data_IF_629093983721
#
_entry.id   IF_629093983721
#
_cell.length_a   1.000
_cell.length_b   1.000
_cell.length_c   1.000
_cell.angle_alpha   90.00
_cell.angle_beta   90.00
_cell.angle_gamma   90.00
#
_symmetry.space_group_name_H-M   'P 1'
#
loop_
_entity.id
_entity.type
_entity.pdbx_description
1 polymer ?
#
# COMPACT_ATOMS: atom_id res chain seq x y z
N UNK A 1 -22.18 -8.61 -4.83
CA UNK A 1 -22.46 -8.69 -3.23
C UNK A 1 -22.55 -10.11 -2.40
N UNK A 2 -21.58 -10.06 -1.01
CA UNK A 2 -21.83 -10.99 -0.07
C UNK A 2 -23.12 -10.63 0.64
N UNK A 3 -24.14 -12.14 0.62
CA UNK A 3 -25.54 -11.58 1.20
C UNK A 3 -25.35 -12.78 2.40
N UNK A 4 -25.37 -12.67 3.42
CA UNK A 4 -25.33 -13.49 4.67
C UNK A 4 -27.09 -13.95 4.93
N UNK A 5 -27.29 -14.79 4.62
CA UNK A 5 -29.08 -15.38 5.17
C UNK A 5 -28.81 -16.03 6.98
N UNK A 6 -29.56 -15.07 7.21
CA UNK A 6 -29.69 -16.15 8.98
C UNK A 6 -31.09 -16.61 9.61
N UNK A 7 -31.34 -17.49 10.32
CA UNK A 7 -32.39 -18.23 10.71
C UNK A 7 -32.22 -18.57 12.12
N UNK A 8 -33.32 -17.92 12.93
CA UNK A 8 -33.03 -17.34 14.60
C UNK A 8 -32.47 -17.00 15.07
N UNK A 9 -31.18 -16.22 14.26
CA UNK A 9 -30.17 -14.78 14.49
C UNK A 9 -28.89 -16.25 14.51
N UNK A 10 -28.76 -17.21 13.80
CA UNK A 10 -27.66 -17.81 13.42
C UNK A 10 -27.60 -17.71 12.20
N UNK A 11 -26.33 -17.46 11.94
CA UNK A 11 -25.72 -17.57 9.79
C UNK A 11 -25.95 -18.35 9.87
N UNK A 12 -27.01 -19.24 9.01
CA UNK A 12 -26.88 -20.07 8.15
C UNK A 12 -26.30 -20.47 6.89
N UNK A 13 -26.31 -19.38 5.97
CA UNK A 13 -25.56 -19.20 4.83
C UNK A 13 -25.30 -18.19 4.38
N UNK A 14 -24.23 -18.34 3.79
CA UNK A 14 -23.22 -16.99 2.66
C UNK A 14 -23.39 -17.18 1.39
N UNK A 15 -23.64 -16.31 0.51
CA UNK A 15 -23.74 -16.38 -0.79
C UNK A 15 -23.05 -15.21 -1.35
N UNK A 16 -21.92 -15.77 -2.31
CA UNK A 16 -21.20 -14.76 -2.83
C UNK A 16 -21.19 -14.81 -4.47
N UNK A 17 -22.43 -14.01 -4.96
CA UNK A 17 -22.45 -13.94 -6.36
C UNK A 17 -21.46 -13.32 -7.06
N UNK A 18 -20.11 -12.75 -6.62
CA UNK A 18 -19.00 -11.80 -7.26
C UNK A 18 -18.34 -12.79 -8.00
N UNK A 19 -17.57 -12.50 -8.85
CA UNK A 19 -16.84 -13.17 -9.77
C UNK A 19 -15.28 -13.23 -9.01
N UNK A 20 -14.85 -14.15 -9.60
CA UNK A 20 -13.56 -13.86 -8.64
C UNK A 20 -12.95 -12.48 -8.76
N UNK A 21 -12.67 -11.46 -10.14
CA UNK A 21 -11.91 -11.06 -10.23
C UNK A 21 -12.67 -9.57 -9.79
N UNK A 22 -13.84 -9.79 -9.17
CA UNK A 22 -14.70 -8.77 -8.85
C UNK A 22 -14.43 -8.98 -7.24
N UNK A 23 -14.60 -10.12 -6.57
CA UNK A 23 -13.96 -10.18 -5.25
C UNK A 23 -12.46 -9.86 -4.96
N UNK A 24 -11.53 -9.95 -5.83
CA UNK A 24 -10.24 -9.73 -5.50
C UNK A 24 -10.15 -7.97 -5.69
N UNK A 25 -10.87 -7.26 -6.69
CA UNK A 25 -10.63 -5.91 -6.75
C UNK A 25 -11.52 -5.33 -5.54
N UNK A 26 -12.71 -5.97 -5.18
CA UNK A 26 -13.24 -5.16 -3.48
C UNK A 26 -12.30 -5.47 -2.53
N UNK A 27 -11.28 -6.76 -2.48
CA UNK A 27 -10.67 -6.69 -1.22
C UNK A 27 -9.25 -6.02 -1.18
N UNK A 28 -8.65 -5.55 -2.09
CA UNK A 28 -7.36 -5.13 -2.66
C UNK A 28 -8.31 -3.33 -2.41
N UNK A 29 -9.62 -2.91 -2.54
CA UNK A 29 -10.27 -1.35 -1.99
C UNK A 29 -10.41 -1.66 -0.61
N UNK A 30 -10.35 -2.63 0.05
CA UNK A 30 -11.04 -3.13 1.29
C UNK A 30 -9.31 -2.71 1.71
N UNK A 31 -7.98 -3.26 1.71
CA UNK A 31 -6.96 -3.16 2.11
C UNK A 31 -6.74 -2.09 1.82
N UNK A 32 -6.83 -1.30 0.80
CA UNK A 32 -6.19 0.53 0.78
C UNK A 32 -6.82 1.22 1.84
N UNK A 33 -8.45 1.47 2.03
CA UNK A 33 -9.04 2.27 3.39
C UNK A 33 -8.24 1.68 4.38
N UNK A 34 -8.19 0.45 4.89
CA UNK A 34 -7.93 -0.07 5.80
C UNK A 34 -6.48 0.41 6.22
N UNK A 35 -5.81 0.39 5.38
CA UNK A 35 -4.12 1.27 5.71
C UNK A 35 -4.25 2.73 5.53
N UNK A 36 -4.96 3.11 4.76
CA UNK A 36 -5.38 4.44 4.90
C UNK A 36 -5.29 5.17 6.20
N UNK A 37 -6.85 4.36 6.96
CA UNK A 37 -7.16 4.42 8.38
C UNK A 37 -5.77 4.43 9.02
N UNK A 38 -5.54 3.17 9.02
CA UNK A 38 -4.44 3.21 10.05
C UNK A 38 -3.16 3.87 10.14
N UNK A 39 -2.58 4.27 8.99
CA UNK A 39 -2.12 5.58 9.12
C UNK A 39 -2.29 6.95 9.54
N UNK A 40 -3.53 7.19 9.43
CA UNK A 40 -4.36 8.39 10.05
C UNK A 40 -4.35 8.14 11.44
N UNK A 41 -4.91 6.77 11.68
CA UNK A 41 -5.28 6.69 13.51
C UNK A 41 -3.77 6.74 14.15
N UNK A 42 -2.76 5.91 13.27
CA UNK A 42 -1.20 6.21 14.02
C UNK A 42 -1.17 7.99 14.14
N UNK A 43 -1.56 8.74 13.62
CA UNK A 43 -1.52 9.92 13.59
C UNK A 43 0.30 10.52 12.65
N UNK A 44 0.37 9.33 12.37
CA UNK A 44 1.69 9.70 11.56
C UNK A 44 1.76 11.00 10.14
N UNK A 45 0.50 10.67 9.51
CA UNK A 45 0.34 11.52 8.18
C UNK A 45 0.19 13.18 9.15
N UNK A 46 -0.48 13.35 9.71
CA UNK A 46 -0.84 14.99 10.49
C UNK A 46 0.19 15.22 11.34
N UNK A 47 1.09 14.56 12.24
CA UNK A 47 2.25 14.75 12.29
C UNK A 47 3.12 15.31 11.73
N UNK A 48 3.85 14.47 10.84
CA UNK A 48 4.61 14.80 10.03
C UNK A 48 3.96 15.68 9.29
N UNK A 49 3.26 16.09 8.34
CA UNK A 49 2.63 17.10 7.44
C UNK A 49 2.90 18.96 8.53
N UNK A 50 2.65 18.46 10.15
CA UNK A 50 2.57 20.17 11.08
C UNK A 50 4.34 20.25 11.24
N UNK A 51 4.86 18.60 11.65
CA UNK A 51 6.26 19.24 11.68
C UNK A 51 6.67 19.80 10.63
N UNK A 52 6.22 19.37 9.67
CA UNK A 52 7.32 20.02 8.17
C UNK A 52 6.72 21.12 8.06
N UNK A 53 6.07 21.79 8.19
CA UNK A 53 4.88 23.24 7.90
C UNK A 53 5.48 24.18 9.61
N UNK A 54 5.80 23.48 10.69
CA UNK A 54 6.11 24.59 11.93
C UNK A 54 7.54 24.43 11.64
N UNK A 55 8.53 24.12 10.83
CA UNK A 55 9.80 23.80 11.04
C UNK A 55 10.49 22.72 12.18
N UNK A 56 9.79 22.20 12.77
CA UNK A 56 10.44 20.97 13.29
C UNK A 56 11.35 20.17 12.88
N UNK A 57 11.04 19.92 11.89
CA UNK A 57 12.61 19.02 10.94
C UNK A 57 13.13 19.89 10.23
N UNK A 58 14.05 20.26 10.29
CA UNK A 58 15.19 20.49 9.40
C UNK A 58 15.17 20.24 7.93
N UNK A 59 15.45 21.37 7.38
CA UNK A 59 15.32 21.55 5.60
C UNK A 59 15.68 20.40 5.78
N UNK A 60 16.58 19.72 5.36
CA UNK A 60 17.66 18.84 5.07
C UNK A 60 17.39 17.39 5.18
N UNK A 61 16.42 17.04 6.86
CA UNK A 61 15.38 16.29 7.03
C UNK A 61 14.24 16.07 5.86
N UNK A 62 13.93 17.06 6.01
CA UNK A 62 12.66 16.99 5.19
C UNK A 62 12.77 16.79 3.58
N UNK A 63 14.26 17.15 2.91
CA UNK A 63 14.73 16.92 1.56
C UNK A 63 15.07 15.08 1.32
N UNK A 64 16.24 15.05 2.98
CA UNK A 64 16.18 13.57 2.82
C UNK A 64 15.13 12.64 2.47
N UNK A 65 13.59 12.90 3.49
CA UNK A 65 12.75 12.46 2.89
C UNK A 65 11.82 12.39 1.88
N UNK A 66 12.13 13.46 1.11
CA UNK A 66 11.61 13.68 -0.08
C UNK A 66 12.60 12.42 -1.28
N UNK A 67 13.95 12.75 -1.38
CA UNK A 67 14.44 11.89 -2.01
C UNK A 67 14.51 10.64 -1.91
N UNK A 68 14.07 9.64 -0.44
CA UNK A 68 13.98 8.34 -0.38
C UNK A 68 12.85 8.11 -0.87
N UNK A 69 11.66 9.08 -1.00
CA UNK A 69 10.30 8.43 -1.64
C UNK A 69 10.51 8.63 -2.74
N UNK A 70 11.37 9.45 -3.78
CA UNK A 70 11.69 9.27 -5.36
C UNK A 70 12.47 7.86 -5.28
N UNK A 71 13.49 7.59 -4.74
CA UNK A 71 14.41 6.70 -4.76
C UNK A 71 13.53 5.12 -5.09
N UNK A 72 12.26 5.23 -4.22
CA UNK A 72 11.36 4.28 -3.97
C UNK A 72 10.46 3.93 -5.33
N UNK A 73 9.90 5.10 -5.35
CA UNK A 73 9.36 5.60 -6.70
C UNK A 73 10.05 4.85 -8.17
N UNK A 74 10.71 5.29 -8.09
CA UNK A 74 11.91 4.99 -9.17
C UNK A 74 12.27 3.40 -9.08
N UNK A 75 12.60 2.88 -7.99
CA UNK A 75 12.39 1.67 -7.53
C UNK A 75 11.32 0.63 -8.41
N UNK A 76 10.20 1.27 -8.05
CA UNK A 76 9.02 0.95 -8.16
C UNK A 76 8.65 0.88 -9.53
N UNK A 77 9.17 1.47 -10.44
CA UNK A 77 9.00 1.80 -11.75
C UNK A 77 9.90 0.69 -12.36
N UNK A 78 11.27 0.59 -11.94
CA UNK A 78 11.83 -0.24 -12.51
C UNK A 78 11.72 -1.90 -12.11
N UNK A 79 10.81 -2.15 -11.13
CA UNK A 79 10.06 -3.65 -11.66
C UNK A 79 9.25 -3.32 -12.12
N UNK A 80 8.63 -2.61 -12.06
CA UNK A 80 7.39 -2.65 -12.90
C UNK A 80 7.89 -2.80 -14.38
N UNK A 81 8.68 -2.62 -15.00
CA UNK A 81 9.01 -2.47 -16.10
C UNK A 81 9.52 -3.88 -16.34
N UNK A 82 10.72 -4.22 -16.06
CA UNK A 82 11.30 -5.35 -15.82
C UNK A 82 9.98 -6.47 -15.63
N UNK A 83 9.11 -6.51 -14.51
CA UNK A 83 7.85 -7.65 -14.87
C UNK A 83 6.73 -7.58 -16.29
N UNK A 84 6.69 -6.16 -16.71
CA UNK A 84 5.81 -6.22 -18.35
C UNK A 84 6.48 -6.80 -19.03
N UNK A 85 8.25 -6.93 -19.08
CA UNK A 85 9.24 -7.28 -20.31
C UNK A 85 9.01 -8.85 -20.06
N UNK A 86 9.11 -9.81 -19.04
CA UNK A 86 9.46 -11.11 -18.34
C UNK A 86 8.19 -12.37 -19.30
N UNK A 87 8.94 -13.16 -19.75
CA UNK A 87 7.78 -14.15 -20.96
C UNK A 87 7.72 -15.27 -20.03
N UNK A 88 7.51 -14.94 -18.61
CA UNK A 88 7.29 -16.47 -18.27
C UNK A 88 7.00 -15.87 -16.25
N UNK A 89 6.12 -16.47 -16.13
CA UNK A 89 5.74 -16.39 -14.65
C UNK A 89 6.81 -16.86 -13.18
N UNK A 90 7.83 -17.47 -13.82
CA UNK A 90 8.54 -17.40 -12.86
C UNK A 90 9.90 -16.60 -12.83
N UNK A 91 10.21 -15.78 -14.10
CA UNK A 91 10.55 -14.74 -14.43
C UNK A 91 10.28 -13.42 -13.63
N UNK A 92 9.25 -13.33 -13.90
CA UNK A 92 8.11 -12.19 -13.07
C UNK A 92 8.52 -12.37 -11.35
N UNK A 93 8.09 -13.39 -11.13
CA UNK A 93 8.63 -14.07 -9.27
C UNK A 93 9.93 -13.69 -9.06
N UNK A 94 10.91 -13.78 -10.04
CA UNK A 94 12.25 -13.26 -9.57
C UNK A 94 12.80 -11.47 -9.43
N UNK A 95 11.83 -10.79 -10.14
CA UNK A 95 11.93 -9.75 -9.93
C UNK A 95 12.21 -9.14 -8.29
N UNK A 96 12.82 -8.80 -7.82
CA UNK A 96 13.16 -8.36 -6.50
C UNK A 96 13.29 -6.84 -6.21
N UNK A 97 11.99 -6.18 -5.47
CA UNK A 97 12.00 -4.70 -4.91
C UNK A 97 13.73 -4.60 -4.00
N UNK A 98 14.48 -3.56 -4.92
CA UNK A 98 16.02 -3.57 -4.30
C UNK A 98 15.66 -2.40 -2.92
N UNK A 99 15.21 -2.55 -1.97
CA UNK A 99 14.91 -1.14 -1.05
C UNK A 99 16.20 -0.06 -0.90
N UNK A 100 16.11 1.13 -1.36
CA UNK A 100 17.10 1.73 -1.15
C UNK A 100 17.33 2.51 0.14
N UNK A 101 18.63 2.95 0.10
CA UNK A 101 19.05 3.17 1.79
C UNK A 101 17.96 4.65 2.00
N UNK A 102 17.93 3.99 3.61
CA UNK A 102 17.35 4.97 4.44
C UNK A 102 17.96 6.16 4.35
N UNK A 103 18.48 6.83 4.49
CA UNK A 103 18.88 7.96 4.96
C UNK A 103 18.95 8.30 6.02
N UNK A 104 19.93 8.85 6.88
CA UNK A 104 20.10 8.69 7.99
C UNK A 104 19.15 10.01 9.18
N UNK A 105 18.50 9.60 10.21
CA UNK A 105 17.57 10.24 11.05
C UNK A 105 16.44 10.17 10.14
N UNK A 106 16.18 9.91 9.28
CA UNK A 106 14.38 9.52 8.97
C UNK A 106 13.94 8.14 9.75
#
# INVERSE_FOLDING_TARGET
MKTEVYSNGVLVETIDNRTLDEAKKYSLDLIRVATSKAIMDAGIDEKTQLNAASGVYEAERCEAIKSYIVACRNEYLRCKTLILSTQTNDEADSVQFIQPQVPEGI
#
